data_IF_297165133650
#
_entry.id   IF_297165133650
#
_cell.length_a   1.000
_cell.length_b   1.000
_cell.length_c   1.000
_cell.angle_alpha   90.00
_cell.angle_beta   90.00
_cell.angle_gamma   90.00
#
_symmetry.space_group_name_H-M   'P 1'
#
loop_
_entity.id
_entity.type
_entity.pdbx_description
1 polymer ?
#
# COMPACT_ATOMS: atom_id res chain seq x y z
N UNK A 1 -11.66 -21.91 20.59
CA UNK A 1 -12.66 -21.07 20.51
C UNK A 1 -12.52 -20.31 19.19
N UNK A 2 -13.84 -20.60 18.51
CA UNK A 2 -13.30 -19.55 17.06
C UNK A 2 -12.85 -17.94 17.76
N UNK A 3 -12.04 -17.11 16.94
CA UNK A 3 -11.71 -15.49 17.01
C UNK A 3 -13.19 -14.62 16.56
N UNK A 4 -12.67 -13.94 17.37
CA UNK A 4 -14.04 -12.45 16.67
C UNK A 4 -13.23 -11.32 16.27
N UNK A 5 -13.44 -11.78 14.84
CA UNK A 5 -12.24 -10.49 14.39
C UNK A 5 -13.43 -9.40 13.57
N UNK A 6 -12.90 -8.29 13.79
CA UNK A 6 -13.82 -7.09 13.47
C UNK A 6 -13.10 -5.92 12.19
N UNK A 7 -13.60 -5.83 11.26
CA UNK A 7 -13.37 -5.68 9.93
C UNK A 7 -13.91 -3.95 9.81
N UNK A 8 -12.88 -3.08 9.51
CA UNK A 8 -13.12 -1.37 9.59
C UNK A 8 -12.55 -1.25 8.16
N UNK A 9 -13.47 -0.17 7.67
CA UNK A 9 -13.06 0.08 6.05
C UNK A 9 -13.22 -1.26 5.03
N UNK A 10 -13.84 -2.14 5.08
CA UNK A 10 -13.84 -3.08 3.93
C UNK A 10 -14.95 -3.17 3.02
N UNK A 11 -15.36 -1.38 2.86
CA UNK A 11 -16.09 -0.99 1.81
C UNK A 11 -15.14 -0.30 1.12
N UNK A 12 -13.92 0.12 0.82
CA UNK A 12 -12.98 0.87 0.54
C UNK A 12 -12.18 0.38 -0.32
N UNK A 13 -11.84 0.82 -1.23
CA UNK A 13 -10.51 -0.30 -2.74
C UNK A 13 -9.67 -1.31 -2.07
N UNK A 14 -8.99 -0.92 -0.99
CA UNK A 14 -8.56 -1.91 -0.44
C UNK A 14 -8.77 -2.57 0.25
N UNK A 15 -10.08 -2.53 1.17
CA UNK A 15 -10.84 -3.32 1.91
C UNK A 15 -11.66 -4.03 1.12
N UNK A 16 -12.49 -3.88 -0.14
CA UNK A 16 -13.38 -4.83 -1.03
C UNK A 16 -12.06 -5.64 -1.59
N UNK A 17 -11.20 -5.39 -2.24
CA UNK A 17 -10.18 -6.64 -2.51
C UNK A 17 -9.61 -7.46 -1.49
N UNK A 18 -9.66 -7.14 0.46
CA UNK A 18 -9.78 -7.79 1.35
C UNK A 18 -10.90 -8.97 1.16
N UNK A 19 -11.53 -8.34 1.32
CA UNK A 19 -13.49 -8.88 1.44
C UNK A 19 -13.30 -10.45 -0.02
N UNK A 20 -12.77 -9.54 -1.04
CA UNK A 20 -13.00 -10.89 -2.13
C UNK A 20 -11.83 -11.50 -2.24
N UNK A 21 -10.50 -11.55 -1.58
CA UNK A 21 -9.19 -12.69 -1.10
C UNK A 21 -9.86 -13.57 -0.04
N UNK A 22 -10.53 -13.26 0.76
CA UNK A 22 -10.72 -13.85 1.87
C UNK A 22 -11.88 -14.71 1.83
N UNK A 23 -13.25 -14.21 0.69
CA UNK A 23 -13.85 -14.91 0.61
C UNK A 23 -13.36 -16.58 -0.19
N UNK A 24 -12.07 -16.04 -1.91
CA UNK A 24 -11.68 -16.90 -1.99
C UNK A 24 -11.10 -17.91 -1.43
N UNK A 25 -10.18 -17.38 -0.37
CA UNK A 25 -9.49 -18.67 0.06
C UNK A 25 -10.22 -19.26 1.52
N UNK A 26 -11.62 -18.88 1.92
CA UNK A 26 -12.34 -19.74 2.81
C UNK A 26 -11.88 -18.83 4.42
N UNK A 27 -11.10 -18.17 4.00
CA UNK A 27 -10.97 -17.64 5.60
C UNK A 27 -11.94 -17.07 7.02
N UNK A 28 -13.44 -16.47 6.02
CA UNK A 28 -14.37 -16.36 6.56
C UNK A 28 -14.82 -17.58 7.45
N UNK A 29 -14.69 -18.87 7.11
CA UNK A 29 -15.25 -20.17 7.79
C UNK A 29 -14.19 -20.34 8.78
N UNK A 30 -12.88 -19.88 9.28
CA UNK A 30 -12.44 -20.14 10.32
C UNK A 30 -12.62 -18.86 11.73
N UNK A 31 -13.35 -17.58 11.41
CA UNK A 31 -13.68 -16.55 12.09
C UNK A 31 -15.03 -16.47 12.25
N UNK A 32 -14.95 -15.68 13.61
CA UNK A 32 -16.79 -14.86 13.78
C UNK A 32 -16.26 -13.34 13.05
N UNK A 33 -17.02 -12.88 12.34
CA UNK A 33 -16.42 -12.08 11.52
C UNK A 33 -17.42 -10.95 11.61
N UNK A 34 -17.27 -9.51 12.54
CA UNK A 34 -18.04 -8.50 13.09
C UNK A 34 -17.67 -6.91 12.20
N UNK A 35 -18.38 -6.55 11.33
CA UNK A 35 -18.35 -5.86 10.50
C UNK A 35 -18.64 -4.53 11.34
N UNK A 36 -17.90 -3.26 10.91
CA UNK A 36 -17.96 -1.86 11.40
C UNK A 36 -18.03 -0.86 9.99
N UNK A 37 -18.98 0.47 10.34
CA UNK A 37 -18.80 0.88 9.11
C UNK A 37 -18.59 2.64 10.26
N UNK A 38 -18.21 3.48 9.66
CA UNK A 38 -17.76 5.12 9.93
C UNK A 38 -19.43 5.99 9.44
N UNK A 39 -20.22 5.07 8.49
CA UNK A 39 -21.81 6.18 8.27
C UNK A 39 -22.29 5.33 8.05
N UNK A 40 -22.79 4.03 7.74
CA UNK A 40 -24.11 2.82 8.02
C UNK A 40 -24.42 2.49 9.27
N UNK A 41 -24.67 2.83 10.16
CA UNK A 41 -24.73 1.58 11.61
C UNK A 41 -26.07 1.50 11.75
N UNK A 42 -26.02 -0.25 12.15
CA UNK A 42 -27.53 -0.67 12.05
C UNK A 42 -27.69 -0.97 10.44
N UNK A 43 -27.34 -0.64 9.47
CA UNK A 43 -27.20 -0.79 8.25
C UNK A 43 -26.59 -2.70 8.04
N UNK A 44 -27.04 -3.41 6.54
CA UNK A 44 -27.09 -4.38 6.45
C UNK A 44 -25.23 -4.62 6.33
N UNK A 45 -25.26 -6.05 6.97
CA UNK A 45 -23.02 -6.45 6.48
C UNK A 45 -23.14 -7.26 5.02
N UNK A 46 -22.20 -7.24 4.74
CA UNK A 46 -21.52 -7.91 3.27
C UNK A 46 -22.30 -8.83 2.91
N UNK A 47 -22.16 -9.75 1.82
CA UNK A 47 -22.99 -10.46 1.41
C UNK A 47 -22.07 -11.79 1.79
N UNK A 48 -21.31 -12.41 2.52
CA UNK A 48 -20.38 -13.43 3.02
C UNK A 48 -20.67 -14.50 2.67
N UNK A 49 -22.06 -15.43 2.48
CA UNK A 49 -22.74 -16.61 2.23
C UNK A 49 -23.32 -16.93 3.97
N UNK A 50 -23.03 -15.85 4.81
CA UNK A 50 -24.02 -16.17 6.18
C UNK A 50 -24.41 -14.81 6.61
N UNK A 51 -25.31 -14.96 7.81
CA UNK A 51 -25.36 -13.81 8.60
C UNK A 51 -24.50 -13.01 9.56
N UNK A 52 -23.92 -12.15 8.91
CA UNK A 52 -23.27 -11.18 9.49
C UNK A 52 -23.81 -10.04 10.51
N UNK A 53 -25.24 -10.22 11.22
CA UNK A 53 -26.10 -9.17 11.57
C UNK A 53 -25.77 -7.81 11.09
N UNK A 54 -26.65 -6.96 11.75
CA UNK A 54 -26.44 -5.15 11.46
C UNK A 54 -24.57 -4.75 11.42
N UNK A 55 -24.47 -3.64 11.16
CA UNK A 55 -22.97 -2.31 11.31
C UNK A 55 -23.22 -2.18 12.35
N UNK A 56 -22.14 -2.11 12.33
CA UNK A 56 -21.54 -2.31 13.68
C UNK A 56 -20.88 0.07 13.53
N UNK A 57 -20.75 0.39 14.93
CA UNK A 57 -20.08 2.30 14.96
C UNK A 57 -18.80 1.74 14.85
N UNK A 58 -17.87 1.86 14.16
CA UNK A 58 -16.51 2.24 13.82
C UNK A 58 -15.74 2.84 15.23
N UNK A 59 -16.50 3.96 15.26
CA UNK A 59 -15.99 4.59 16.83
C UNK A 59 -16.28 4.02 18.15
N UNK A 60 -17.06 3.59 18.44
CA UNK A 60 -17.54 2.22 19.54
C UNK A 60 -16.57 2.19 20.22
N UNK A 61 -15.72 2.11 20.72
CA UNK A 61 -14.86 1.95 21.59
C UNK A 61 -15.10 0.15 23.27
N UNK A 62 -16.47 0.40 23.07
CA UNK A 62 -16.83 -0.24 24.09
C UNK A 62 -17.25 -2.00 23.19
N UNK A 63 -17.93 -1.44 21.44
CA UNK A 63 -17.81 -2.66 20.88
C UNK A 63 -16.46 -3.25 20.22
N UNK A 64 -15.48 -2.48 20.20
CA UNK A 64 -14.37 -2.68 19.80
C UNK A 64 -13.44 -3.90 20.59
N UNK A 65 -13.62 -2.91 21.99
CA UNK A 65 -13.55 -3.77 22.63
C UNK A 65 -13.59 -5.54 23.21
N UNK A 66 -14.97 -5.87 22.25
CA UNK A 66 -15.17 -7.00 22.67
C UNK A 66 -14.66 -8.31 21.66
N UNK A 67 -13.34 -7.71 20.73
CA UNK A 67 -13.04 -8.25 19.60
C UNK A 67 -11.98 -8.73 19.97
N UNK A 68 -11.48 -9.95 19.43
CA UNK A 68 -10.00 -10.76 19.83
C UNK A 68 -8.69 -10.03 18.61
N UNK A 69 -9.50 -9.90 17.67
CA UNK A 69 -8.54 -8.95 16.61
C UNK A 69 -9.30 -7.81 15.66
N UNK A 70 -8.98 -7.04 15.31
CA UNK A 70 -9.70 -5.72 14.33
C UNK A 70 -8.69 -5.46 12.90
N UNK A 71 -8.77 -5.83 11.85
CA UNK A 71 -8.36 -5.59 10.58
C UNK A 71 -8.90 -4.56 10.05
N UNK A 72 -8.27 -3.43 10.09
CA UNK A 72 -8.75 -2.17 9.43
C UNK A 72 -8.28 -1.97 8.47
N UNK A 73 -8.91 -1.59 7.18
CA UNK A 73 -8.43 -0.64 6.12
C UNK A 73 -8.94 0.56 5.52
N UNK A 74 -9.36 1.22 6.94
CA UNK A 74 -9.96 2.60 6.71
C UNK A 74 -9.10 3.88 6.31
N UNK A 75 -7.95 3.43 7.30
CA UNK A 75 -6.68 4.76 6.64
C UNK A 75 -6.20 5.33 8.03
N UNK A 76 -5.10 6.08 7.84
CA UNK A 76 -4.14 7.26 8.84
C UNK A 76 -5.34 7.79 10.03
N UNK A 77 -6.16 8.70 9.38
CA UNK A 77 -7.30 8.95 10.14
C UNK A 77 -7.85 8.37 11.37
N UNK A 78 -8.62 7.40 11.00
CA UNK A 78 -9.16 6.28 11.65
C UNK A 78 -8.21 5.98 12.64
N UNK A 79 -7.20 5.33 12.26
CA UNK A 79 -5.89 4.87 13.45
C UNK A 79 -5.66 5.50 14.23
N UNK A 80 -5.34 6.87 13.91
CA UNK A 80 -5.17 8.09 14.46
C UNK A 80 -6.01 8.04 15.93
N UNK A 81 -7.16 8.43 15.25
CA UNK A 81 -8.62 9.06 15.97
C UNK A 81 -8.73 7.60 17.14
N UNK A 82 -8.63 6.56 16.72
CA UNK A 82 -9.20 5.31 17.62
C UNK A 82 -8.27 4.23 18.33
N UNK A 83 -7.46 4.38 17.67
CA UNK A 83 -6.16 3.01 18.13
C UNK A 83 -5.71 3.45 19.62
N UNK A 84 -5.38 4.50 20.06
CA UNK A 84 -4.68 4.94 21.44
C UNK A 84 -6.23 4.40 22.53
N UNK A 85 -7.38 5.62 22.10
CA UNK A 85 -8.24 5.09 23.05
C UNK A 85 -8.63 3.63 23.06
N UNK A 86 -8.68 3.07 22.23
CA UNK A 86 -8.91 1.35 22.14
C UNK A 86 -8.21 0.51 23.52
N UNK A 87 -7.00 1.25 23.23
CA UNK A 87 -5.89 0.73 23.82
C UNK A 87 -5.72 1.05 25.11
N UNK A 88 -5.47 2.16 25.85
CA UNK A 88 -6.00 2.81 26.96
C UNK A 88 -7.56 2.41 27.92
N UNK A 89 -8.85 2.19 27.12
CA UNK A 89 -10.09 1.04 27.10
C UNK A 89 -9.27 0.02 27.92
N UNK A 90 -7.68 -0.89 27.69
CA UNK A 90 -7.88 -2.08 28.24
C UNK A 90 -7.66 -3.19 27.31
N UNK A 91 -7.90 -2.80 25.72
CA UNK A 91 -8.38 -3.74 24.97
C UNK A 91 -6.83 -4.19 24.36
N UNK A 92 -6.34 -5.41 24.52
CA UNK A 92 -4.70 -6.56 24.76
C UNK A 92 -5.22 -7.02 22.89
N UNK A 93 -6.31 -6.93 22.51
CA UNK A 93 -6.84 -8.02 20.79
C UNK A 93 -5.07 -7.42 20.04
N UNK A 94 -5.27 -8.59 18.69
CA UNK A 94 -4.46 -8.11 17.79
C UNK A 94 -5.08 -6.87 16.94
N UNK A 95 -3.86 -5.90 16.66
CA UNK A 95 -4.60 -4.60 15.34
C UNK A 95 -3.75 -4.63 14.59
N UNK A 96 -4.55 -5.36 13.41
CA UNK A 96 -3.78 -5.69 11.96
C UNK A 96 -4.18 -4.42 11.49
N UNK A 97 -3.35 -3.48 10.50
CA UNK A 97 -3.74 -2.00 9.91
C UNK A 97 -2.86 -2.30 8.13
N UNK A 98 -3.87 -1.57 7.48
CA UNK A 98 -2.88 -1.18 6.25
C UNK A 98 -2.21 0.28 5.87
N UNK A 99 -3.07 0.89 7.29
CA UNK A 99 -2.49 2.43 7.24
C UNK A 99 -0.72 2.84 8.16
N UNK A 100 -0.40 3.46 7.56
CA UNK A 100 1.51 4.08 7.97
C UNK A 100 1.51 4.23 9.21
N UNK A 101 0.37 4.47 9.69
CA UNK A 101 0.43 5.23 11.44
C UNK A 101 1.34 4.21 12.35
N UNK A 102 1.15 3.13 12.74
CA UNK A 102 1.84 2.60 13.39
C UNK A 102 3.41 1.65 13.20
N UNK A 103 3.48 1.94 11.65
CA UNK A 103 4.55 0.98 11.20
C UNK A 103 6.15 0.76 11.83
N UNK A 104 6.05 2.21 12.42
CA UNK A 104 7.90 2.59 12.73
C UNK A 104 7.28 2.27 14.28
N UNK A 105 6.54 2.01 14.90
CA UNK A 105 6.08 2.07 16.75
C UNK A 105 7.26 0.67 16.89
N UNK A 106 7.73 0.90 18.22
CA UNK A 106 8.40 -0.09 18.76
C UNK A 106 7.69 -1.31 19.20
N UNK A 107 6.60 -1.19 19.53
CA UNK A 107 5.39 -2.77 19.63
C UNK A 107 4.87 -2.82 18.75
N UNK A 108 5.44 -2.75 17.46
CA UNK A 108 4.84 -2.96 16.36
C UNK A 108 5.83 -3.72 14.91
N UNK A 109 5.25 -4.30 14.43
CA UNK A 109 6.14 -5.31 13.28
C UNK A 109 5.05 -4.96 11.99
N UNK A 110 6.08 -4.42 11.10
CA UNK A 110 5.89 -4.32 9.58
C UNK A 110 5.58 -6.18 9.09
N UNK A 111 4.55 -6.37 8.55
CA UNK A 111 4.31 -7.94 8.13
C UNK A 111 3.99 -7.86 6.80
N UNK A 112 5.45 -9.11 6.32
CA UNK A 112 5.40 -9.18 4.61
C UNK A 112 5.88 -10.83 5.17
N UNK A 113 4.98 -12.59 5.41
CA UNK A 113 5.52 -13.79 5.93
C UNK A 113 6.02 -13.82 4.90
N UNK A 114 5.80 -14.04 3.67
CA UNK A 114 7.18 -14.56 2.27
C UNK A 114 8.24 -14.10 2.60
N UNK A 115 8.81 -13.07 3.52
CA UNK A 115 9.97 -12.47 3.89
C UNK A 115 10.18 -12.14 5.08
N UNK A 116 9.41 -12.47 6.06
CA UNK A 116 9.84 -11.70 7.76
C UNK A 116 9.22 -13.10 8.65
N UNK A 117 8.21 -14.08 7.95
CA UNK A 117 8.34 -14.52 9.14
C UNK A 117 8.15 -15.44 10.10
N UNK A 118 9.71 -15.39 10.23
CA UNK A 118 11.07 -15.62 11.20
C UNK A 118 10.72 -14.14 12.34
N UNK A 119 10.76 -13.18 11.75
CA UNK A 119 10.26 -11.72 12.62
C UNK A 119 9.03 -11.73 13.14
N UNK A 120 7.79 -12.13 12.44
CA UNK A 120 6.21 -12.48 13.03
C UNK A 120 6.50 -13.15 13.99
N UNK A 121 6.81 -14.28 13.89
CA UNK A 121 6.77 -15.72 14.87
C UNK A 121 7.30 -15.01 16.29
N UNK A 122 8.91 -14.40 15.93
CA UNK A 122 9.18 -14.00 17.20
C UNK A 122 8.87 -12.67 17.91
N UNK A 123 8.04 -12.05 17.22
CA UNK A 123 7.17 -11.11 18.10
C UNK A 123 5.94 -11.52 18.85
N UNK A 124 5.29 -12.55 17.76
CA UNK A 124 4.00 -13.31 18.57
C UNK A 124 4.60 -13.80 20.00
N UNK A 125 5.41 -14.43 19.80
CA UNK A 125 5.84 -15.02 21.19
C UNK A 125 6.43 -14.13 22.74
N UNK A 126 6.73 -12.88 21.67
CA UNK A 126 7.30 -11.53 22.63
C UNK A 126 5.80 -11.20 23.36
N UNK A 127 4.99 -11.63 23.13
CA UNK A 127 3.28 -11.15 23.01
C UNK A 127 3.10 -9.39 22.54
N UNK A 128 3.99 -9.56 20.93
CA UNK A 128 3.42 -8.08 20.14
C UNK A 128 2.08 -8.25 19.67
N UNK A 129 1.48 -7.07 19.72
CA UNK A 129 -0.44 -7.40 19.24
C UNK A 129 -0.62 -6.21 17.96
N UNK A 130 0.70 -5.78 17.61
CA UNK A 130 0.30 -5.01 16.43
C UNK A 130 0.98 -5.17 15.15
N UNK A 131 0.43 -5.52 14.33
CA UNK A 131 0.67 -5.67 12.72
C UNK A 131 0.43 -5.31 11.54
N UNK A 132 1.16 -4.46 11.07
CA UNK A 132 1.12 -3.40 10.23
C UNK A 132 1.25 -3.83 8.97
N UNK A 133 0.57 -3.77 7.99
CA UNK A 133 0.92 -3.75 6.14
C UNK A 133 1.79 -3.07 5.77
N UNK A 134 3.24 -3.07 5.33
CA UNK A 134 4.58 -2.27 4.45
C UNK A 134 3.82 -1.06 3.36
N UNK A 135 4.35 0.02 3.30
CA UNK A 135 4.32 0.27 2.34
C UNK A 135 4.01 -0.61 0.93
N UNK A 136 3.07 -0.41 -0.28
CA UNK A 136 3.23 -0.94 -1.28
C UNK A 136 4.65 -0.86 -2.65
N UNK A 137 5.51 -0.11 -2.12
CA UNK A 137 6.91 0.16 -3.01
C UNK A 137 7.66 -0.96 -2.08
N UNK A 138 7.71 -0.71 -0.93
CA UNK A 138 8.92 -1.84 -0.39
C UNK A 138 8.25 -3.06 0.06
N UNK A 139 6.93 -3.32 -0.76
CA UNK A 139 6.43 -4.67 -0.37
C UNK A 139 6.62 -5.23 -1.55
N UNK A 140 6.09 -5.01 -2.75
CA UNK A 140 6.39 -5.18 -3.72
C UNK A 140 7.74 -5.58 -4.44
N UNK A 141 8.53 -4.60 -3.60
CA UNK A 141 10.33 -4.90 -3.73
C UNK A 141 10.79 -6.28 -3.18
N UNK A 142 10.27 -6.28 -1.91
CA UNK A 142 10.82 -7.53 -1.23
C UNK A 142 10.46 -8.61 -1.48
N UNK A 143 9.26 -8.32 -2.26
CA UNK A 143 8.76 -9.91 -2.64
C UNK A 143 9.64 -10.59 -4.13
N UNK A 144 9.86 -9.16 -4.88
CA UNK A 144 10.06 -9.58 -6.42
C UNK A 144 11.95 -9.70 -5.92
N UNK A 145 12.78 -9.09 -4.77
CA UNK A 145 14.36 -9.23 -4.66
C UNK A 145 14.52 -10.55 -2.78
N UNK A 146 13.48 -11.13 -2.55
CA UNK A 146 13.55 -11.72 -1.43
C UNK A 146 14.74 -12.50 -0.88
N UNK A 147 14.90 -13.30 -2.07
CA UNK A 147 16.37 -14.18 -2.08
C UNK A 147 17.95 -13.70 -1.95
N UNK A 148 17.74 -12.28 -2.90
CA UNK A 148 18.89 -11.53 -2.72
C UNK A 148 19.45 -10.76 -1.44
N UNK A 149 18.13 -10.51 -0.56
CA UNK A 149 17.88 -10.07 0.78
C UNK A 149 18.27 -11.01 1.97
N UNK A 150 17.69 -12.54 1.75
CA UNK A 150 17.90 -13.51 2.65
C UNK A 150 19.24 -14.33 2.36
N UNK A 151 20.03 -13.91 1.27
CA UNK A 151 21.48 -14.35 1.27
C UNK A 151 22.20 -13.30 1.75
N UNK A 152 22.09 -12.23 2.38
CA UNK A 152 22.51 -10.97 3.01
C UNK A 152 23.33 -10.41 1.46
N UNK A 153 23.12 -10.31 0.22
CA UNK A 153 24.14 -10.20 -1.01
C UNK A 153 23.73 -8.71 -1.07
N UNK A 154 22.60 -7.77 -0.76
CA UNK A 154 22.85 -6.46 -0.84
C UNK A 154 23.21 -5.48 -0.09
N UNK A 155 24.49 -4.41 -1.11
CA UNK A 155 25.16 -3.88 0.21
C UNK A 155 24.09 -2.32 0.15
N UNK A 156 23.96 -1.89 -0.77
CA UNK A 156 23.13 -0.68 -1.08
C UNK A 156 22.02 -0.84 -2.21
N UNK A 157 20.86 -0.20 -2.49
CA UNK A 157 20.05 -0.34 -3.65
C UNK A 157 19.33 1.72 -3.64
N UNK A 158 19.31 1.26 -4.98
CA UNK A 158 18.61 2.81 -5.52
C UNK A 158 17.05 2.61 -6.37
N UNK A 159 15.89 2.81 -6.27
CA UNK A 159 14.95 2.96 -6.70
C UNK A 159 14.32 3.87 -7.35
N UNK A 160 13.83 3.39 -8.93
CA UNK A 160 13.52 4.89 -9.64
C UNK A 160 12.09 4.38 -9.79
N UNK A 161 10.85 4.89 -9.03
CA UNK A 161 9.58 3.71 -8.78
C UNK A 161 8.49 4.67 -10.13
N UNK A 162 7.86 3.94 -10.48
CA UNK A 162 6.92 4.10 -11.74
C UNK A 162 5.63 4.12 -11.37
N UNK A 163 4.54 4.56 -10.04
CA UNK A 163 3.52 4.53 -9.18
C UNK A 163 2.40 4.81 -9.59
N UNK A 164 1.31 4.04 -10.02
CA UNK A 164 0.07 4.02 -9.74
C UNK A 164 -0.84 4.63 -9.37
N UNK A 165 -1.65 5.42 -9.94
CA UNK A 165 -3.00 6.15 -9.84
C UNK A 165 -3.61 5.41 -8.20
N UNK A 166 -4.18 4.02 -8.10
CA UNK A 166 -4.24 3.37 -7.11
C UNK A 166 -3.67 3.88 -5.64
N UNK A 167 -2.17 4.37 -5.82
CA UNK A 167 -1.78 4.35 -4.32
C UNK A 167 -2.00 5.88 -3.89
N UNK A 168 -3.23 7.00 -4.01
CA UNK A 168 -3.65 7.74 -4.29
C UNK A 168 -5.46 7.40 -3.94
N UNK A 169 -5.45 6.04 -4.04
CA UNK A 169 -6.70 6.10 -3.91
C UNK A 169 -7.74 5.99 -5.09
N UNK A 170 -9.39 5.17 -4.98
CA UNK A 170 -10.25 5.22 -6.12
C UNK A 170 -10.43 6.73 -7.01
N UNK A 171 -10.78 7.39 -5.98
CA UNK A 171 -11.26 9.05 -6.99
C UNK A 171 -9.52 9.45 -7.64
N UNK A 172 -8.38 9.16 -7.26
CA UNK A 172 -7.40 9.67 -8.13
C UNK A 172 -7.60 8.42 -9.49
N UNK A 173 -7.84 7.03 -9.54
CA UNK A 173 -8.11 6.38 -10.28
C UNK A 173 -9.01 6.71 -11.56
N UNK A 174 -10.03 7.27 -10.92
CA UNK A 174 -11.01 7.95 -12.01
C UNK A 174 -10.79 9.41 -12.79
N UNK A 175 -10.04 9.85 -11.47
CA UNK A 175 -9.46 11.33 -12.26
C UNK A 175 -8.43 11.05 -13.21
N UNK A 176 -7.87 9.62 -12.98
CA UNK A 176 -6.79 9.82 -14.25
C UNK A 176 -7.39 9.31 -15.29
N UNK A 177 -8.25 8.59 -15.67
CA UNK A 177 -9.11 7.89 -16.97
C UNK A 177 -10.28 9.01 -17.37
N UNK A 178 -10.27 9.88 -16.54
CA UNK A 178 -10.90 11.21 -17.02
C UNK A 178 -10.54 12.08 -17.66
N UNK A 179 -9.48 12.50 -17.08
CA UNK A 179 -7.87 13.19 -18.07
C UNK A 179 -8.16 12.27 -19.29
N UNK A 180 -7.73 11.37 -19.52
CA UNK A 180 -7.43 10.62 -20.95
C UNK A 180 -8.22 10.86 -21.71
N UNK A 181 -9.65 10.68 -21.32
CA UNK A 181 -10.84 11.02 -22.46
C UNK A 181 -11.24 11.86 -22.79
N UNK A 182 -10.62 12.99 -21.68
CA UNK A 182 -10.54 15.15 -22.15
C UNK A 182 -9.89 15.22 -23.09
N UNK A 183 -8.53 14.46 -22.82
CA UNK A 183 -7.25 14.31 -23.57
C UNK A 183 -7.50 13.91 -25.39
N UNK A 184 -8.30 12.55 -25.37
CA UNK A 184 -7.87 12.29 -26.41
C UNK A 184 -9.62 12.69 -27.10
N UNK A 185 -10.24 13.36 -26.14
CA UNK A 185 -11.29 14.30 -26.76
C UNK A 185 -11.05 15.05 -27.55
N UNK A 186 -10.17 16.27 -27.32
CA UNK A 186 -9.32 17.11 -27.68
C UNK A 186 -9.18 17.06 -29.67
N UNK A 187 -8.76 15.95 -29.77
CA UNK A 187 -7.86 15.49 -31.05
C UNK A 187 -8.52 14.48 -31.37
N UNK A 188 -9.49 13.87 -31.06
CA UNK A 188 -10.22 12.75 -31.73
C UNK A 188 -10.71 12.71 -32.91
N UNK A 189 -10.83 14.24 -34.12
CA UNK A 189 -11.29 14.18 -35.18
C UNK A 189 -9.67 14.20 -36.43
N UNK A 190 -8.49 15.29 -35.28
CA UNK A 190 -7.87 14.58 -36.35
C UNK A 190 -6.76 13.50 -35.92
N UNK A 191 -7.46 12.55 -34.68
CA UNK A 191 -7.02 11.00 -34.90
C UNK A 191 -7.42 10.37 -36.18
N UNK A 192 -8.73 11.05 -36.27
CA UNK A 192 -9.71 10.13 -37.40
C UNK A 192 -9.37 10.27 -39.05
N UNK A 193 -8.27 11.37 -38.77
CA UNK A 193 -8.11 11.67 -40.45
C UNK A 193 -6.25 11.11 -40.32
N UNK A 194 -6.33 10.33 -41.07
CA UNK A 194 -4.60 9.89 -41.48
C UNK A 194 -3.70 10.83 -42.08
N UNK A 195 -4.09 11.59 -42.94
CA UNK A 195 -3.72 12.93 -43.29
C UNK A 195 -3.07 14.17 -42.18
N UNK A 196 -3.49 14.20 -41.08
CA UNK A 196 -3.67 15.11 -40.15
C UNK A 196 -2.50 15.42 -39.57
N UNK A 197 -1.67 16.30 -39.27
CA UNK A 197 -0.63 16.63 -39.03
C UNK A 197 -0.47 16.30 -37.24
N UNK A 198 0.89 15.20 -37.62
CA UNK A 198 1.53 15.04 -35.96
C UNK A 198 1.25 15.89 -35.16
N UNK A 199 2.02 17.61 -35.31
CA UNK A 199 2.55 18.58 -34.58
C UNK A 199 1.30 19.26 -34.17
N UNK A 200 -0.07 19.19 -35.29
CA UNK A 200 -1.56 20.30 -34.93
C UNK A 200 -1.43 19.27 -33.29
N UNK A 201 -1.92 17.59 -33.48
CA UNK A 201 -2.09 17.17 -32.33
C UNK A 201 -1.70 17.45 -31.17
N UNK A 202 0.04 16.82 -31.14
CA UNK A 202 1.04 17.11 -30.08
C UNK A 202 0.24 18.94 -29.26
N UNK A 203 0.30 19.82 -30.13
CA UNK A 203 0.22 21.22 -30.06
C UNK A 203 -1.28 21.43 -28.60
N UNK A 204 -2.00 20.64 -29.51
CA UNK A 204 -4.00 20.23 -28.75
C UNK A 204 -3.60 19.57 -27.79
N UNK A 205 -3.25 18.82 -28.06
CA UNK A 205 -2.53 17.66 -26.29
C UNK A 205 -2.04 18.50 -25.17
N UNK A 206 -0.54 19.18 -25.53
CA UNK A 206 0.03 19.82 -24.91
C UNK A 206 -0.80 21.41 -24.30
N UNK A 207 -1.64 21.96 -25.09
CA UNK A 207 -2.60 23.04 -24.82
C UNK A 207 -3.82 22.67 -23.90
N UNK A 208 -4.44 21.55 -23.96
CA UNK A 208 -5.62 20.65 -23.04
C UNK A 208 -4.69 20.74 -22.08
N UNK A 209 -3.80 19.69 -21.86
CA UNK A 209 -2.79 19.74 -20.64
C UNK A 209 -2.93 20.63 -19.68
N UNK A 210 -2.43 21.92 -20.69
CA UNK A 210 -2.01 23.43 -19.83
C UNK A 210 -3.38 24.30 -19.39
N UNK A 211 -4.57 24.12 -19.87
CA UNK A 211 -5.35 25.07 -19.83
C UNK A 211 -6.29 25.32 -18.72
N UNK A 212 -6.00 24.25 -17.96
CA UNK A 212 -7.13 24.14 -16.37
C UNK A 212 -8.45 23.67 -16.77
N UNK A 213 -8.63 23.13 -17.78
CA UNK A 213 -10.15 22.45 -17.81
C UNK A 213 -10.55 21.11 -17.01
N UNK A 214 -9.15 20.47 -17.52
CA UNK A 214 -8.74 18.76 -16.75
C UNK A 214 -9.20 18.93 -15.20
N UNK A 215 -9.97 17.71 -14.78
CA UNK A 215 -10.24 17.26 -13.30
C UNK A 215 -8.49 17.22 -12.73
N UNK A 216 -8.09 18.05 -12.22
CA UNK A 216 -6.45 17.88 -11.28
C UNK A 216 -7.15 17.95 -10.05
N UNK A 217 -8.11 18.09 -8.84
CA UNK A 217 -8.05 17.91 -7.48
C UNK A 217 -7.32 16.99 -6.61
N UNK A 218 -7.17 15.45 -7.18
CA UNK A 218 -6.77 14.61 -6.55
C UNK A 218 -5.53 14.50 -6.47
N UNK A 219 -4.76 14.92 -7.57
CA UNK A 219 -3.25 15.19 -8.25
C UNK A 219 -2.85 16.73 -7.74
N UNK A 220 -3.63 17.25 -6.84
CA UNK A 220 -3.04 18.63 -6.16
C UNK A 220 -2.51 19.46 -7.53
N UNK A 221 -3.79 19.75 -8.63
CA UNK A 221 -3.57 20.74 -9.24
C UNK A 221 -2.85 20.75 -10.67
N UNK A 222 -2.55 19.50 -10.52
CA UNK A 222 -1.51 19.00 -11.91
C UNK A 222 -2.16 17.46 -13.13
N UNK A 223 -1.84 17.89 -14.06
CA UNK A 223 -2.63 16.50 -14.60
C UNK A 223 -1.56 15.38 -14.46
N UNK A 224 -1.85 13.87 -14.79
CA UNK A 224 -1.12 13.05 -15.19
C UNK A 224 -1.43 11.89 -16.11
N UNK A 225 -2.37 12.24 -17.00
CA UNK A 225 -2.75 11.18 -17.87
C UNK A 225 -1.51 12.08 -19.49
N UNK A 226 -0.76 11.31 -19.57
CA UNK A 226 0.15 11.91 -20.99
C UNK A 226 1.71 12.45 -19.85
N UNK A 227 1.23 12.31 -19.01
CA UNK A 227 2.49 13.07 -17.87
C UNK A 227 2.66 12.40 -16.54
N UNK A 228 3.85 12.94 -15.44
CA UNK A 228 4.06 12.39 -14.82
C UNK A 228 4.22 13.33 -13.08
N UNK A 229 4.39 12.85 -12.02
CA UNK A 229 4.52 13.62 -10.98
C UNK A 229 5.60 12.85 -10.15
N UNK A 230 6.57 13.90 -10.36
CA UNK A 230 7.96 13.41 -9.53
C UNK A 230 8.80 13.37 -8.38
N UNK A 231 7.15 13.49 -7.13
CA UNK A 231 6.76 13.74 -5.48
C UNK A 231 5.53 12.95 -5.39
N UNK A 232 5.82 11.71 -4.23
CA UNK A 232 4.70 11.50 -3.53
C UNK A 232 4.71 11.80 -1.84
N UNK A 233 3.37 12.04 -1.79
CA UNK A 233 3.65 12.20 -0.45
C UNK A 233 3.78 13.78 0.77
N UNK A 234 4.41 13.90 1.82
CA UNK A 234 4.76 14.90 1.91
C UNK A 234 5.77 15.31 2.05
N UNK A 235 6.08 16.23 1.70
CA UNK A 235 7.54 16.77 1.83
C UNK A 235 8.56 16.82 3.04
N UNK A 236 9.54 16.21 3.38
CA UNK A 236 9.96 16.03 4.41
C UNK A 236 10.85 17.52 4.99
N UNK A 237 11.59 18.12 3.95
CA UNK A 237 12.08 19.47 4.43
C UNK A 237 13.57 19.51 4.43
N UNK A 238 13.82 18.10 3.46
CA UNK A 238 15.24 18.25 3.46
C UNK A 238 15.72 17.10 2.16
N UNK A 239 14.88 17.68 1.10
CA UNK A 239 14.73 17.32 -0.03
C UNK A 239 14.02 16.27 -0.53
N UNK A 240 13.90 14.97 0.33
CA UNK A 240 13.15 14.14 0.30
C UNK A 240 11.75 13.75 0.70
N UNK A 241 10.98 13.07 -0.40
CA UNK A 241 9.26 12.88 0.00
C UNK A 241 9.16 11.87 1.03
N UNK A 242 8.09 12.00 1.74
CA UNK A 242 7.76 11.12 2.98
C UNK A 242 8.02 9.40 2.17
N UNK A 243 7.41 9.40 0.71
CA UNK A 243 7.12 7.82 -0.04
C UNK A 243 8.40 7.43 -0.36
N UNK A 244 9.77 8.59 -0.45
CA UNK A 244 11.07 7.89 -0.67
C UNK A 244 11.74 7.42 1.15
N UNK A 245 11.70 7.75 1.69
CA UNK A 245 11.91 7.98 3.14
C UNK A 245 11.66 6.53 3.54
N UNK A 246 10.26 6.21 3.20
CA UNK A 246 9.97 4.61 3.59
C UNK A 246 10.62 3.74 2.88
N UNK A 247 11.27 3.79 1.65
CA UNK A 247 11.93 2.81 0.82
C UNK A 247 13.07 2.31 2.32
N UNK A 248 13.81 3.04 2.67
CA UNK A 248 14.82 2.59 3.74
C UNK A 248 14.15 2.36 5.26
N UNK A 249 13.11 2.90 5.50
CA UNK A 249 12.75 2.84 6.94
C UNK A 249 12.52 1.60 6.78
N UNK A 250 10.87 1.66 5.91
CA UNK A 250 10.80 0.02 6.23
C UNK A 250 11.35 -1.32 5.91
N UNK A 251 11.98 -1.02 4.27
CA UNK A 251 12.33 -2.36 3.97
C UNK A 251 13.09 -2.65 5.43
N UNK A 252 14.50 -2.14 6.04
CA UNK A 252 15.33 -2.41 7.51
C UNK A 252 14.51 -2.98 8.33
N UNK A 253 13.32 -2.16 8.68
CA UNK A 253 12.44 -2.77 9.84
C UNK A 253 11.86 -4.37 9.28
N UNK A 254 11.73 -4.45 8.04
CA UNK A 254 10.67 -5.85 7.82
C UNK A 254 11.73 -6.59 8.22
N UNK A 255 13.02 -6.72 7.06
CA UNK A 255 14.46 -7.56 7.45
C UNK A 255 14.96 -7.49 8.93
N UNK A 256 14.85 -7.23 9.96
CA UNK A 256 14.58 -6.88 11.46
C UNK A 256 16.32 -6.41 11.17
N UNK A 257 16.55 -5.16 10.79
CA UNK A 257 17.86 -4.69 10.68
C UNK A 257 17.42 -2.99 11.14
N UNK A 258 18.94 -2.57 11.54
CA UNK A 258 18.90 -1.12 11.86
C UNK A 258 18.52 -1.22 13.63
N UNK A 259 19.00 0.64 13.90
CA UNK A 259 19.56 0.28 15.55
C UNK A 259 18.87 -0.59 16.68
N UNK A 260 17.60 -0.61 16.28
CA UNK A 260 16.95 -1.39 16.86
C UNK A 260 17.07 -2.45 17.17
N UNK A 261 17.55 -3.41 16.28
CA UNK A 261 18.40 -4.47 16.05
C UNK A 261 19.46 -5.28 16.31
N UNK A 262 19.97 -3.95 16.67
CA UNK A 262 21.76 -4.46 16.31
C UNK A 262 22.15 -4.75 15.40
N UNK A 263 21.13 -4.88 13.87
CA UNK A 263 21.92 -5.16 12.80
C UNK A 263 21.93 -3.89 11.95
N UNK A 264 23.36 -3.92 11.12
CA UNK A 264 23.52 -2.76 10.42
C UNK A 264 22.37 -2.61 9.71
N UNK A 265 21.68 -1.46 9.36
CA UNK A 265 20.92 -0.93 8.04
C UNK A 265 21.57 -1.29 6.77
N UNK A 266 20.88 -1.36 6.05
CA UNK A 266 21.19 -2.02 4.18
C UNK A 266 20.76 -0.40 3.68
N UNK A 267 21.35 0.54 3.04
CA UNK A 267 21.35 1.54 2.34
C UNK A 267 20.28 1.17 1.40
N UNK A 268 18.87 2.22 1.30
CA UNK A 268 17.79 1.82 0.41
C UNK A 268 17.06 3.61 0.53
N UNK A 269 17.32 4.52 -1.26
CA UNK A 269 16.98 5.66 -1.13
C UNK A 269 15.96 5.64 -2.40
N UNK A 270 15.39 6.26 -2.71
CA UNK A 270 14.63 6.61 -3.98
C UNK A 270 14.15 7.98 -4.90
N UNK A 271 13.37 8.13 -5.81
CA UNK A 271 12.77 8.33 -6.81
C UNK A 271 11.52 8.45 -6.79
N UNK A 272 10.21 8.52 -5.86
CA UNK A 272 8.97 7.89 -6.07
C UNK A 272 8.27 8.76 -7.60
N UNK A 273 7.91 8.64 -8.89
CA UNK A 273 7.40 9.01 -9.59
C UNK A 273 6.09 8.69 -9.90
N UNK A 274 5.01 9.42 -9.79
CA UNK A 274 3.40 8.42 -10.00
C UNK A 274 3.48 8.69 -11.84
N UNK A 275 2.96 7.79 -12.20
CA UNK A 275 2.69 7.71 -13.89
C UNK A 275 1.07 7.50 -13.96
N UNK A 276 0.80 7.55 -15.23
CA UNK A 276 -0.68 7.16 -15.36
C UNK A 276 -1.14 5.55 -15.83
N UNK A 277 -0.45 5.11 -14.93
CA UNK A 277 -1.11 3.46 -14.62
C UNK A 277 -2.45 3.09 -13.73
N UNK A 278 -3.34 2.22 -13.77
CA UNK A 278 -4.48 2.17 -12.94
C UNK A 278 -3.89 1.63 -11.22
N UNK A 279 -3.15 0.50 -11.00
CA UNK A 279 -3.23 -0.42 -10.01
C UNK A 279 -1.73 -1.32 -10.07
N UNK A 280 -0.56 -0.83 -10.66
CA UNK A 280 0.57 -1.50 -10.84
C UNK A 280 1.70 -0.66 -10.86
N UNK A 281 2.93 -0.94 -9.75
CA UNK A 281 3.76 -0.16 -9.27
C UNK A 281 5.06 -1.03 -10.26
N UNK A 282 5.51 -0.08 -10.87
CA UNK A 282 6.78 -0.91 -11.54
C UNK A 282 7.64 -0.09 -10.66
N UNK A 283 9.41 -0.73 -10.98
CA UNK A 283 10.50 -0.14 -10.14
C UNK A 283 11.65 -0.77 -11.29
N UNK A 284 12.27 0.49 -11.59
CA UNK A 284 14.02 0.31 -12.29
C UNK A 284 14.75 0.44 -10.77
N UNK A 285 15.88 -0.76 -10.52
CA UNK A 285 16.72 -0.88 -9.17
C UNK A 285 18.09 -1.29 -10.07
N UNK A 286 18.65 -0.28 -8.78
CA UNK A 286 20.28 -0.16 -9.33
C UNK A 286 20.90 -1.27 -7.54
N UNK A 287 20.81 -1.85 -7.81
CA UNK A 287 21.82 -2.78 -6.85
C UNK A 287 23.22 -3.40 -6.69
N UNK A 288 23.82 -2.75 -5.60
CA UNK A 288 25.50 -2.58 -5.48
C UNK A 288 24.98 -4.54 -4.49
N UNK A 289 25.88 -5.62 -5.15
CA UNK A 289 26.10 -6.26 -4.74
C UNK A 289 27.43 -6.24 -3.77
N UNK A 290 27.41 -7.21 -2.60
CA UNK A 290 28.73 -7.16 -1.68
C UNK A 290 29.83 -7.63 -2.31
N UNK A 291 29.21 -8.75 -3.38
CA UNK A 291 30.10 -10.27 -4.13
C UNK A 291 30.22 -10.04 -5.35
N UNK A 292 30.74 -10.45 -6.27
CA UNK A 292 30.00 -10.68 -7.71
C UNK A 292 29.55 -12.16 -7.58
N UNK A 293 28.48 -12.25 -8.34
CA UNK A 293 27.83 -13.18 -8.29
C UNK A 293 26.82 -13.58 -9.51
N UNK A 294 27.40 -14.99 -10.16
CA UNK A 294 27.18 -15.34 -11.55
C UNK A 294 25.34 -14.85 -11.60
N UNK A 295 24.78 -14.48 -12.80
CA UNK A 295 23.48 -14.06 -13.53
C UNK A 295 22.36 -15.26 -12.92
N UNK A 296 22.99 -16.84 -13.12
CA UNK A 296 22.18 -17.97 -12.92
C UNK A 296 21.77 -18.11 -11.21
N UNK A 297 22.73 -17.79 -10.67
CA UNK A 297 23.02 -18.25 -9.39
C UNK A 297 21.76 -17.11 -8.68
N UNK A 298 21.92 -15.58 -8.88
CA UNK A 298 20.95 -14.96 -8.88
C UNK A 298 19.78 -15.07 -9.13
N UNK A 299 19.82 -15.18 -10.62
CA UNK A 299 18.17 -15.84 -11.33
C UNK A 299 17.48 -16.74 -10.34
N UNK A 300 18.09 -17.73 -9.84
CA UNK A 300 17.76 -18.97 -8.88
C UNK A 300 17.69 -18.83 -7.45
N UNK A 301 18.77 -17.96 -6.80
CA UNK A 301 18.06 -17.29 -5.57
C UNK A 301 17.21 -16.55 -5.49
N UNK A 302 16.40 -15.67 -6.65
CA UNK A 302 15.37 -14.58 -6.44
C UNK A 302 13.68 -15.59 -6.71
N UNK A 303 14.21 -16.39 -7.67
CA UNK A 303 13.10 -17.22 -8.10
C UNK A 303 12.58 -18.69 -7.15
N UNK A 304 13.20 -19.27 -6.34
CA UNK A 304 13.53 -19.80 -5.54
C UNK A 304 13.12 -19.27 -4.00
N UNK A 305 12.86 -18.22 -3.75
CA UNK A 305 13.11 -17.40 -2.48
C UNK A 305 11.36 -17.62 -1.87
N UNK A 306 10.48 -17.36 -2.68
CA UNK A 306 8.91 -17.87 -2.24
C UNK A 306 7.83 -18.15 -3.64
N UNK A 307 6.90 -18.47 -3.32
CA UNK A 307 6.21 -19.00 -4.17
C UNK A 307 5.35 -17.80 -4.83
N UNK A 308 5.53 -17.05 -4.42
CA UNK A 308 5.06 -15.78 -5.43
C UNK A 308 5.32 -14.91 -6.87
#
# INVERSE_FOLDING_TARGET
>A
MVKRVGFVGWRGMVGSVLMQRMQAEGDFDLIEPVFFTTSQVGGKGPAIGRDCGPLKDASDIAELKKLDVILTCQGSDYTIATYEKLRAAGWQGYWIDAAKTLRMKDDAIIVLDPVNLNVIKSALKKGVKNYIGGNCTVSCMLMGLHGLFANDLVEWMSCMTYQAASGGGAQHMRELLNQFGLVNAEVRDLLADPASAILEIDRKVKAKQNDGSLPMENFRGVPLAGNLIPWIDQDMGNGMSLEEWKGGAETNKILGRGGSFGVAAIPVDSLCVRVGAMRCHSQALTIKLKRNVPIDELTSMIASANQW
#
